data_IF_528412265657
#
_entry.id   IF_528412265657
#
_cell.length_a   1.000
_cell.length_b   1.000
_cell.length_c   1.000
_cell.angle_alpha   90.00
_cell.angle_beta   90.00
_cell.angle_gamma   90.00
#
_symmetry.space_group_name_H-M   'P 1'
#
loop_
_entity.id
_entity.type
_entity.pdbx_description
1 polymer ?
#
# COMPACT_ATOMS: atom_id res chain seq x y z
N UNK A 1 -8.39 -23.08 -2.40
CA UNK A 1 -8.00 -22.26 -1.49
C UNK A 1 -7.39 -21.03 -2.40
N UNK A 2 -7.61 -19.42 -1.40
CA UNK A 2 -7.02 -18.57 -2.29
C UNK A 2 -5.95 -18.33 -2.02
N UNK A 3 -5.05 -17.91 -3.26
CA UNK A 3 -3.72 -17.55 -3.17
C UNK A 3 -3.00 -16.52 -2.27
N UNK A 4 -1.90 -17.33 -1.62
CA UNK A 4 -1.10 -16.49 -0.99
C UNK A 4 -0.91 -14.87 -0.97
N UNK A 5 -0.71 -14.78 -2.64
CA UNK A 5 -0.50 -13.30 -3.10
C UNK A 5 -1.59 -12.44 -3.02
N UNK A 6 -2.74 -13.22 -3.50
CA UNK A 6 -4.22 -12.20 -3.47
C UNK A 6 -4.37 -11.82 -2.14
N UNK A 7 -4.14 -13.19 -1.15
CA UNK A 7 -4.52 -12.47 0.37
C UNK A 7 -3.96 -11.37 0.64
N UNK A 8 -2.29 -11.89 0.70
CA UNK A 8 -1.55 -10.43 0.78
C UNK A 8 -2.47 -9.46 0.37
N UNK A 9 -2.23 -8.83 -0.83
CA UNK A 9 -2.77 -8.03 -1.63
C UNK A 9 -4.16 -7.77 -0.78
N UNK A 10 -5.05 -8.31 -0.53
CA UNK A 10 -6.15 -7.85 -0.10
C UNK A 10 -6.51 -7.04 1.12
N UNK A 11 -5.62 -7.79 2.09
CA UNK A 11 -4.87 -7.26 3.66
C UNK A 11 -4.39 -6.30 3.68
N UNK A 12 -3.64 -5.93 2.67
CA UNK A 12 -3.02 -4.74 2.25
C UNK A 12 -3.93 -3.60 1.88
N UNK A 13 -4.70 -3.82 1.10
CA UNK A 13 -5.97 -2.88 0.32
C UNK A 13 -6.76 -2.16 1.53
N UNK A 14 -7.25 -4.02 2.41
CA UNK A 14 -8.14 -3.72 3.49
C UNK A 14 -8.00 -2.37 4.43
N UNK A 15 -6.28 -2.39 5.25
CA UNK A 15 -5.77 -1.64 6.14
C UNK A 15 -5.93 -0.41 5.13
N UNK A 16 -5.11 -0.41 4.06
CA UNK A 16 -5.43 1.34 3.52
C UNK A 16 -6.69 1.42 3.24
N UNK A 17 -7.48 0.79 3.15
CA UNK A 17 -9.45 1.40 3.07
C UNK A 17 -9.40 2.02 4.71
N UNK A 18 -9.08 0.66 5.87
CA UNK A 18 -9.39 0.88 7.23
C UNK A 18 -8.69 2.79 6.90
N UNK A 19 -7.39 2.82 7.04
CA UNK A 19 -6.53 4.14 7.24
C UNK A 19 -6.88 5.40 6.82
N UNK A 20 -7.82 5.68 5.67
CA UNK A 20 -8.20 6.30 5.14
C UNK A 20 -9.26 6.49 5.48
N UNK A 21 -9.74 5.72 5.53
CA UNK A 21 -11.11 5.81 6.48
C UNK A 21 -11.58 6.69 8.14
N UNK A 22 -10.39 6.13 8.55
CA UNK A 22 -9.63 6.92 10.29
C UNK A 22 -9.25 7.95 10.04
N UNK A 23 -8.58 8.03 9.04
CA UNK A 23 -8.17 9.61 8.80
C UNK A 23 -8.72 10.45 8.59
N UNK A 24 -10.02 10.40 7.49
CA UNK A 24 -11.10 11.21 6.95
C UNK A 24 -11.98 11.49 8.12
N UNK A 25 -12.45 10.23 8.72
CA UNK A 25 -13.36 10.55 9.94
C UNK A 25 -13.19 11.72 10.90
N UNK A 26 -11.44 11.19 11.54
CA UNK A 26 -10.86 11.93 12.20
C UNK A 26 -10.76 13.61 12.22
N UNK A 27 -10.55 13.63 11.09
CA UNK A 27 -10.35 15.02 10.21
C UNK A 27 -11.34 15.46 10.77
N UNK A 28 -12.47 15.39 9.65
CA UNK A 28 -14.04 15.55 10.08
C UNK A 28 -14.73 16.30 11.47
N UNK A 29 -14.30 14.96 12.05
CA UNK A 29 -14.89 15.10 13.46
C UNK A 29 -14.08 16.67 14.50
N UNK A 30 -12.35 16.82 14.32
CA UNK A 30 -11.89 17.71 14.42
C UNK A 30 -11.89 19.23 14.09
N UNK A 31 -12.90 19.70 13.49
CA UNK A 31 -13.65 20.93 13.05
C UNK A 31 -12.97 21.69 12.45
N UNK A 32 -11.53 21.83 12.87
CA UNK A 32 -10.83 22.87 11.71
C UNK A 32 -9.61 22.39 10.84
N UNK A 33 -10.23 22.47 9.76
CA UNK A 33 -9.55 21.57 8.79
C UNK A 33 -8.59 22.86 8.05
N UNK A 34 -8.97 23.87 8.44
CA UNK A 34 -7.97 25.05 8.92
C UNK A 34 -6.64 25.10 9.21
N UNK A 35 -6.87 25.02 10.60
CA UNK A 35 -5.79 24.64 11.38
C UNK A 35 -5.01 23.61 11.12
N UNK A 36 -5.43 22.22 10.59
CA UNK A 36 -4.86 21.36 10.24
C UNK A 36 -3.80 21.72 8.95
N UNK A 37 -4.27 22.15 7.98
CA UNK A 37 -3.91 22.69 6.48
C UNK A 37 -2.41 23.88 7.30
N UNK A 38 -2.66 24.65 8.15
CA UNK A 38 -1.54 26.04 8.69
C UNK A 38 -0.56 25.12 9.52
N UNK A 39 -1.00 24.24 10.56
CA UNK A 39 -0.16 23.69 11.24
C UNK A 39 1.05 22.95 10.77
N UNK A 40 0.32 22.39 9.60
CA UNK A 40 1.52 21.19 8.37
C UNK A 40 1.96 21.65 7.22
N UNK A 41 1.54 23.71 7.23
CA UNK A 41 1.73 24.34 5.91
C UNK A 41 1.58 23.27 4.51
N UNK A 42 0.75 23.04 4.70
CA UNK A 42 -0.08 22.19 3.52
C UNK A 42 -1.08 23.24 2.59
N UNK A 43 -0.91 22.79 1.25
CA UNK A 43 -1.94 23.40 0.33
C UNK A 43 -3.46 23.03 0.37
N UNK A 44 -4.14 23.20 -0.09
CA UNK A 44 -5.57 23.04 0.00
C UNK A 44 -4.79 21.69 -0.97
N UNK A 45 -4.72 21.38 -2.22
CA UNK A 45 -4.59 20.21 -3.02
C UNK A 45 -3.65 19.11 -2.51
N UNK A 46 -2.63 19.92 -0.96
CA UNK A 46 -1.71 18.52 -1.00
C UNK A 46 -2.59 18.13 0.47
N UNK A 47 -3.09 18.50 1.07
CA UNK A 47 -3.83 18.22 1.73
C UNK A 47 -5.21 17.58 1.70
N UNK A 48 -5.76 17.85 0.49
CA UNK A 48 -6.70 16.02 0.04
C UNK A 48 -6.33 14.88 -0.65
N UNK A 49 -4.78 15.53 -1.19
CA UNK A 49 -4.03 14.16 -1.78
C UNK A 49 -3.44 13.46 -0.25
N UNK A 50 -3.64 14.34 1.27
CA UNK A 50 -3.20 13.39 2.21
C UNK A 50 -3.96 12.78 2.49
N UNK A 51 -5.54 12.76 2.78
CA UNK A 51 -6.86 12.29 3.13
C UNK A 51 -6.89 10.94 2.38
N UNK A 52 -7.13 11.44 0.31
CA UNK A 52 -7.12 10.40 -0.12
C UNK A 52 -6.68 9.37 -0.68
N UNK A 53 -5.03 9.35 -0.46
CA UNK A 53 -4.21 8.71 -0.64
C UNK A 53 -3.06 8.82 0.85
N UNK A 54 -3.79 7.71 1.94
CA UNK A 54 -2.98 8.43 3.28
C UNK A 54 -1.86 7.43 2.70
N UNK A 55 -1.52 6.52 2.23
CA UNK A 55 -0.11 5.75 1.93
C UNK A 55 1.06 6.73 1.65
N UNK A 56 0.47 7.61 0.61
CA UNK A 56 1.44 8.72 0.23
C UNK A 56 2.24 9.54 1.25
N UNK A 57 1.74 10.09 2.54
CA UNK A 57 1.77 10.69 3.76
C UNK A 57 3.20 10.21 4.05
N UNK A 58 4.30 11.16 4.26
CA UNK A 58 5.52 11.02 5.43
C UNK A 58 5.08 10.93 6.38
N UNK A 59 6.02 9.71 7.15
CA UNK A 59 6.23 9.35 8.51
C UNK A 59 6.02 10.55 9.37
N UNK A 60 6.38 11.70 8.95
CA UNK A 60 6.38 12.83 9.81
C UNK A 60 5.35 13.56 10.06
N UNK A 61 4.58 13.39 8.87
CA UNK A 61 3.17 14.76 8.33
C UNK A 61 2.53 13.16 9.21
N UNK A 62 2.08 11.90 9.21
CA UNK A 62 0.89 11.46 9.83
C UNK A 62 1.48 11.69 11.42
N UNK A 63 2.39 11.35 12.20
CA UNK A 63 3.48 11.47 13.60
C UNK A 63 2.06 13.08 13.98
N UNK A 64 2.27 14.38 12.73
CA UNK A 64 1.73 15.61 13.48
C UNK A 64 0.33 15.41 13.21
N UNK A 65 -0.29 14.36 12.11
CA UNK A 65 -2.07 14.33 12.23
C UNK A 65 -2.35 13.92 13.55
N UNK A 66 -1.57 12.91 13.98
CA UNK A 66 -1.54 12.16 15.01
C UNK A 66 -1.57 12.99 16.27
N UNK A 67 -0.98 14.01 16.40
CA UNK A 67 -0.72 14.80 17.57
C UNK A 67 -1.62 15.73 17.66
N UNK A 68 -2.28 16.35 16.27
CA UNK A 68 -3.37 17.46 15.71
C UNK A 68 -4.66 16.66 16.26
N UNK A 69 -4.74 15.44 16.14
CA UNK A 69 -6.03 14.77 16.29
C UNK A 69 -6.37 14.67 17.74
N UNK A 70 -5.29 14.17 18.21
CA UNK A 70 -5.01 13.88 19.60
C UNK A 70 -5.46 11.80 19.78
N UNK A 71 -5.37 11.41 18.69
CA UNK A 71 -4.92 9.76 18.14
C UNK A 71 -4.00 8.99 17.74
N UNK A 72 -3.36 8.56 18.32
CA UNK A 72 -2.25 7.28 18.60
C UNK A 72 -2.46 6.34 17.80
N UNK A 73 -3.85 5.66 17.52
CA UNK A 73 -4.55 4.77 16.60
C UNK A 73 -4.02 5.01 14.98
N UNK A 74 -3.85 6.00 14.71
CA UNK A 74 -3.52 6.75 13.88
C UNK A 74 -2.00 6.41 13.26
N UNK A 75 -1.56 6.35 13.90
CA UNK A 75 0.18 6.21 13.67
C UNK A 75 0.43 4.68 13.61
N UNK A 76 -0.41 3.84 14.88
CA UNK A 76 -0.72 2.35 14.48
C UNK A 76 -0.62 1.87 13.15
N UNK A 77 -1.81 2.32 13.04
CA UNK A 77 -2.44 2.05 11.83
C UNK A 77 -2.04 2.24 10.63
N UNK A 78 -1.11 3.14 10.07
CA UNK A 78 0.16 3.79 9.57
C UNK A 78 0.87 2.89 9.06
N UNK A 79 1.66 2.03 10.30
CA UNK A 79 2.59 1.40 10.45
C UNK A 79 2.27 0.24 10.24
N UNK A 80 1.25 -0.47 10.68
CA UNK A 80 0.82 -2.14 10.60
C UNK A 80 0.45 -1.87 8.71
N UNK A 81 -0.07 -0.69 7.72
CA UNK A 81 -0.15 -0.44 6.56
C UNK A 81 0.65 -0.45 6.14
N UNK A 82 2.16 0.26 6.34
CA UNK A 82 3.42 -0.16 5.69
C UNK A 82 3.90 -1.35 6.05
N UNK A 83 3.76 -2.15 7.00
CA UNK A 83 4.20 -3.55 7.73
C UNK A 83 3.83 -4.54 6.49
N UNK A 84 2.31 -4.23 6.11
CA UNK A 84 1.60 -4.98 5.46
C UNK A 84 1.96 -5.30 3.59
N UNK A 85 2.42 -3.73 2.92
CA UNK A 85 2.64 -3.67 2.20
C UNK A 85 4.33 -4.35 1.73
N UNK A 86 4.77 -4.17 2.82
CA UNK A 86 6.35 -5.06 2.67
C UNK A 86 6.10 -6.10 2.76
N UNK A 87 5.21 -7.11 3.43
CA UNK A 87 4.85 -8.83 3.51
C UNK A 87 4.45 -8.36 1.90
N UNK A 88 3.46 -8.04 1.50
CA UNK A 88 2.85 -8.23 0.04
C UNK A 88 4.53 -8.30 -1.02
N UNK A 89 5.12 -7.19 -0.73
CA UNK A 89 6.57 -7.66 -1.79
C UNK A 89 6.94 -8.80 -1.86
N UNK A 90 7.49 -9.15 -0.30
CA UNK A 90 8.06 -10.65 0.03
C UNK A 90 7.55 -11.76 -0.47
N UNK A 91 6.16 -11.70 -0.25
CA UNK A 91 5.29 -12.94 -0.72
C UNK A 91 5.25 -13.09 -1.79
N UNK A 92 5.34 -12.10 -3.05
CA UNK A 92 5.02 -12.12 -4.50
C UNK A 92 6.67 -12.51 -4.64
N UNK A 93 7.72 -12.10 -4.10
CA UNK A 93 8.70 -12.65 -4.46
C UNK A 93 9.55 -14.14 -3.54
N UNK A 94 9.16 -14.67 -2.62
CA UNK A 94 9.08 -16.17 -2.23
C UNK A 94 8.09 -16.84 -3.30
N UNK A 95 6.79 -16.36 -3.22
CA UNK A 95 6.37 -17.29 -4.54
C UNK A 95 6.55 -17.30 -6.05
N UNK A 96 7.40 -16.25 -6.34
CA UNK A 96 8.06 -16.39 -7.61
C UNK A 96 9.18 -17.57 -7.68
N UNK A 97 10.46 -17.29 -6.64
CA UNK A 97 10.76 -18.44 -6.29
C UNK A 97 10.87 -19.58 -6.21
N UNK A 98 9.77 -19.97 -4.98
CA UNK A 98 9.18 -21.37 -4.88
C UNK A 98 8.97 -21.89 -6.17
N UNK A 99 8.24 -21.34 -7.28
CA UNK A 99 7.94 -21.71 -8.61
C UNK A 99 9.14 -22.10 -9.64
N UNK A 100 10.06 -21.58 -9.05
CA UNK A 100 11.27 -21.69 -9.72
C UNK A 100 11.44 -20.69 -10.90
N UNK A 101 10.90 -19.73 -10.85
CA UNK A 101 10.65 -18.48 -12.12
C UNK A 101 11.71 -17.39 -11.82
N UNK A 102 11.90 -16.65 -12.59
CA UNK A 102 12.92 -16.01 -12.74
C UNK A 102 12.19 -14.45 -13.01
N UNK A 103 12.18 -13.17 -12.24
CA UNK A 103 11.74 -12.18 -12.29
C UNK A 103 11.58 -11.69 -14.34
N UNK A 104 12.42 -12.04 -14.94
CA UNK A 104 12.54 -11.93 -16.34
C UNK A 104 11.53 -12.36 -16.87
N UNK A 105 11.15 -13.88 -16.51
CA UNK A 105 10.23 -14.57 -16.86
C UNK A 105 9.03 -14.09 -16.93
N UNK A 106 8.86 -13.22 -15.19
CA UNK A 106 7.42 -12.73 -14.71
C UNK A 106 7.28 -11.49 -15.78
N UNK A 107 8.48 -10.45 -15.72
CA UNK A 107 7.99 -9.61 -16.52
C UNK A 107 7.82 -9.90 -17.85
N UNK A 108 8.48 -10.59 -18.68
CA UNK A 108 7.94 -10.98 -20.24
C UNK A 108 6.96 -11.55 -20.26
N UNK A 109 5.67 -11.99 -19.25
CA UNK A 109 4.39 -12.34 -19.13
C UNK A 109 3.73 -11.43 -18.71
N UNK A 110 4.12 -10.60 -17.90
CA UNK A 110 3.01 -9.14 -17.41
C UNK A 110 3.59 -8.36 -18.74
N UNK A 111 4.44 -8.25 -19.48
CA UNK A 111 4.25 -7.21 -20.83
C UNK A 111 4.67 -5.73 -19.91
N UNK A 112 5.91 -6.26 -19.19
CA UNK A 112 6.65 -5.03 -18.02
C UNK A 112 8.00 -5.30 -18.37
N UNK A 113 8.88 -4.05 -17.81
CA UNK A 113 10.31 -4.43 -17.79
C UNK A 113 11.18 -4.78 -16.51
N UNK A 114 11.72 -5.02 -16.00
CA UNK A 114 12.20 -5.71 -14.74
C UNK A 114 12.27 -4.30 -13.72
N UNK A 115 12.51 -3.26 -14.36
CA UNK A 115 13.44 -1.58 -13.56
C UNK A 115 11.69 -1.55 -13.11
N UNK A 116 10.30 -1.35 -13.64
CA UNK A 116 8.93 -1.27 -13.36
C UNK A 116 8.65 -2.36 -11.83
N UNK A 117 8.86 -3.17 -12.38
CA UNK A 117 8.73 -4.70 -11.40
C UNK A 117 9.38 -4.24 -10.12
N UNK A 118 10.88 -4.04 -10.05
CA UNK A 118 11.65 -3.55 -8.95
C UNK A 118 11.22 -2.45 -8.13
N UNK A 119 10.66 -1.20 -8.94
CA UNK A 119 10.03 -0.37 -8.57
C UNK A 119 8.70 -0.54 -7.87
N UNK A 120 8.24 -1.34 -7.98
CA UNK A 120 6.57 -2.37 -7.03
C UNK A 120 7.13 -2.91 -6.45
N UNK A 121 8.47 -3.23 -6.49
CA UNK A 121 8.42 -4.14 -4.93
C UNK A 121 9.53 -3.12 -4.28
N UNK A 122 9.56 -2.43 -4.65
CA UNK A 122 9.93 -1.16 -3.00
C UNK A 122 9.07 -0.49 -2.76
N UNK A 123 7.88 0.17 -3.96
CA UNK A 123 6.69 0.43 -3.42
C UNK A 123 5.68 -0.43 -3.82
N UNK A 124 5.24 -0.82 -2.98
CA UNK A 124 3.72 -2.00 -3.42
C UNK A 124 2.66 -1.33 -3.36
N UNK A 125 2.72 0.28 -3.16
CA UNK A 125 1.23 1.02 -3.47
C UNK A 125 1.41 1.02 -5.24
N UNK A 126 2.20 0.89 -5.77
CA UNK A 126 1.94 1.36 -7.51
C UNK A 126 1.68 -0.35 -8.13
N UNK A 127 1.59 -1.73 -6.87
CA UNK A 127 0.64 -2.69 -7.64
C UNK A 127 -0.86 -2.26 -8.14
N UNK A 128 -0.93 -2.82 -9.37
CA UNK A 128 -2.30 -2.95 -9.76
C UNK A 128 -3.20 -4.20 -8.85
N UNK A 129 -4.49 -4.65 -9.26
CA UNK A 129 -4.68 -5.61 -8.69
C UNK A 129 -4.74 -6.55 -9.81
N UNK A 130 -4.89 -6.18 -11.13
CA UNK A 130 -4.59 -7.11 -12.68
C UNK A 130 -3.22 -7.34 -12.01
N UNK A 131 -2.64 -6.90 -11.77
CA UNK A 131 -0.97 -7.30 -11.95
C UNK A 131 -0.68 -8.54 -11.23
N UNK A 132 -1.68 -8.31 -9.71
CA UNK A 132 -1.38 -8.99 -8.67
C UNK A 132 -2.01 -10.57 -8.93
N UNK A 133 -3.20 -10.17 -10.11
CA UNK A 133 -3.82 -11.38 -9.78
C UNK A 133 -3.26 -12.20 -11.58
N UNK A 134 -2.68 -11.65 -12.36
CA UNK A 134 -1.65 -12.13 -13.67
C UNK A 134 -0.45 -12.69 -12.80
N UNK A 135 0.15 -12.35 -12.12
CA UNK A 135 1.37 -13.31 -11.27
C UNK A 135 0.98 -14.37 -10.70
N UNK A 136 -0.06 -14.14 -9.67
CA UNK A 136 -0.48 -15.14 -9.32
C UNK A 136 -1.02 -16.26 -10.01
N UNK A 137 -1.46 -16.26 -11.57
CA UNK A 137 -2.03 -17.29 -12.06
C UNK A 137 -0.81 -17.73 -13.02
N UNK A 138 0.29 -16.71 -13.28
CA UNK A 138 1.18 -17.45 -13.94
C UNK A 138 2.34 -18.37 -13.18
N UNK A 139 2.74 -17.63 -11.84
CA UNK A 139 3.21 -18.70 -10.47
C UNK A 139 2.01 -20.22 -10.31
N UNK A 140 1.13 -19.90 -10.08
CA UNK A 140 0.42 -21.24 -9.98
C UNK A 140 0.19 -22.49 -11.30
N UNK A 141 -0.06 -21.74 -12.15
CA UNK A 141 0.10 -22.56 -13.62
C UNK A 141 1.59 -23.24 -13.50
N UNK A 142 2.68 -22.71 -13.12
CA UNK A 142 3.24 -23.24 -13.02
C UNK A 142 3.73 -24.24 -12.03
N UNK A 143 3.11 -24.11 -11.01
CA UNK A 143 3.03 -25.25 -9.46
C UNK A 143 2.42 -26.23 -10.21
N UNK A 144 1.52 -26.05 -10.84
CA UNK A 144 0.75 -27.88 -11.24
C UNK A 144 1.08 -28.33 -12.24
N UNK A 145 2.11 -27.76 -13.26
CA UNK A 145 2.98 -28.57 -14.04
C UNK A 145 3.73 -29.58 -13.91
#
# INVERSE_FOLDING_TARGET
MESKIITAFNVYKGALTELASTLKSRVKASSSLKALKEELGLTGNMYYQRLNYPQNIPANEIAAFSKLLNDDTLIQLYDKTQALAQQLSEVIAEYIKEADLTITFICKKLDTDPSSFYRKQKDPRLWSKEEVEKITQIVETIKNL
#
